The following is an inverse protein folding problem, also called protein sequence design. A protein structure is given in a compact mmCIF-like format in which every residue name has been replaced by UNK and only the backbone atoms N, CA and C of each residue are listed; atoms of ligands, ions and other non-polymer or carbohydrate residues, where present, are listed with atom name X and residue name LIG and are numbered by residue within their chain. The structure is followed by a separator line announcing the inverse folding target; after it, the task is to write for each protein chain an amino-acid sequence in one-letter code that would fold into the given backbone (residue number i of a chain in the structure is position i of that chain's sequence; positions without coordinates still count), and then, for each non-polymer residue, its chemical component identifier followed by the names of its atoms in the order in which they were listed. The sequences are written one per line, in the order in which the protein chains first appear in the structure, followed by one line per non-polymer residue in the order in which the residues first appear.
data_IF_530986072961
#
_entry.id   IF_530986072961
#
_cell.length_a   1.000
_cell.length_b   1.000
_cell.length_c   1.000
_cell.angle_alpha   90.00
_cell.angle_beta   90.00
_cell.angle_gamma   90.00
#
_symmetry.space_group_name_H-M   'P 1'
#
loop_
_entity.id
_entity.type
_entity.pdbx_description
1 polymer ?
#
# COMPACT_ATOMS: atom_id res chain seq x y z
N UNK A 1 25.90 -4.09 -25.08
CA UNK A 1 25.19 -2.71 -24.66
C UNK A 1 25.28 -3.23 -22.95
N UNK A 2 26.36 -2.85 -22.14
CA UNK A 2 26.45 -3.17 -20.82
C UNK A 2 25.80 -2.48 -19.91
N UNK A 3 24.73 -3.48 -18.80
CA UNK A 3 23.68 -2.85 -17.77
C UNK A 3 24.59 -2.30 -16.84
N UNK A 4 24.83 -1.31 -16.51
CA UNK A 4 24.69 -0.36 -15.62
C UNK A 4 24.01 -1.09 -14.20
N UNK A 5 24.30 -1.50 -13.34
CA UNK A 5 23.90 -2.37 -11.86
C UNK A 5 24.30 -1.04 -11.28
N UNK A 6 23.15 -0.07 -11.00
CA UNK A 6 23.18 1.20 -10.44
C UNK A 6 23.55 0.51 -8.82
N UNK A 7 24.39 0.31 -8.12
CA UNK A 7 24.62 0.17 -7.12
C UNK A 7 24.70 1.74 -5.95
N UNK A 8 23.66 1.72 -5.31
CA UNK A 8 23.64 2.75 -4.47
C UNK A 8 24.56 2.25 -3.36
N UNK A 9 25.03 3.18 -2.77
CA UNK A 9 25.78 3.55 -1.77
C UNK A 9 25.16 3.49 -0.50
N UNK A 10 25.69 2.32 0.22
CA UNK A 10 24.96 2.17 1.44
C UNK A 10 24.65 3.06 2.79
N UNK A 11 25.57 4.36 2.13
CA UNK A 11 25.48 5.72 3.15
C UNK A 11 24.24 6.67 2.51
N UNK A 12 23.56 6.37 0.95
CA UNK A 12 22.88 6.86 0.39
C UNK A 12 21.50 6.69 1.32
N UNK A 13 21.40 4.69 0.95
CA UNK A 13 20.19 3.99 1.55
C UNK A 13 20.22 4.08 3.28
N UNK A 14 21.10 4.75 3.73
CA UNK A 14 21.14 5.08 5.51
C UNK A 14 20.14 6.83 5.52
N UNK A 15 21.49 7.14 4.38
CA UNK A 15 20.06 8.51 4.33
C UNK A 15 19.10 8.90 4.11
N UNK A 16 18.41 7.94 2.99
CA UNK A 16 17.48 7.94 2.69
C UNK A 16 16.30 7.50 3.63
N UNK A 17 16.63 6.30 4.14
CA UNK A 17 15.88 5.93 5.45
C UNK A 17 15.51 6.64 6.97
N UNK A 18 16.45 7.47 7.05
CA UNK A 18 16.43 8.45 8.27
C UNK A 18 15.55 9.54 7.48
N UNK A 19 15.80 10.37 6.01
CA UNK A 19 14.62 10.91 6.17
C UNK A 19 13.17 10.64 5.95
N UNK A 20 12.91 9.44 5.51
CA UNK A 20 11.55 8.78 5.70
C UNK A 20 11.17 8.75 7.15
N UNK A 21 11.99 8.74 8.07
CA UNK A 21 11.94 8.24 9.58
C UNK A 21 11.27 9.48 10.29
N UNK A 22 11.81 10.77 9.55
CA UNK A 22 11.42 12.32 9.70
C UNK A 22 9.80 12.89 9.43
N UNK A 23 9.98 11.83 8.20
CA UNK A 23 8.34 12.16 7.58
C UNK A 23 7.45 11.42 8.28
N UNK A 24 7.33 10.45 9.16
CA UNK A 24 6.79 10.04 9.99
C UNK A 24 5.87 11.26 10.66
N UNK A 25 4.15 11.30 11.08
CA UNK A 25 4.17 11.33 12.37
C UNK A 25 4.25 11.15 13.72
N UNK A 26 4.62 11.88 14.52
CA UNK A 26 5.18 11.58 15.33
C UNK A 26 4.33 10.36 16.84
N UNK A 27 2.85 10.55 16.11
CA UNK A 27 2.90 9.16 17.05
C UNK A 27 2.72 7.69 16.82
N UNK A 28 3.49 7.84 14.78
CA UNK A 28 4.05 6.23 14.64
C UNK A 28 5.11 6.60 14.71
N UNK A 29 6.23 7.35 15.19
CA UNK A 29 7.57 7.39 15.37
C UNK A 29 7.75 6.05 16.38
N UNK A 30 7.17 5.34 16.85
CA UNK A 30 6.88 4.35 18.27
C UNK A 30 7.05 3.15 17.61
N UNK A 31 6.27 3.02 17.11
CA UNK A 31 5.32 1.28 16.32
C UNK A 31 5.96 1.30 15.18
N UNK A 32 6.17 2.51 14.02
CA UNK A 32 6.66 1.87 12.51
C UNK A 32 8.07 2.04 12.60
N UNK A 33 8.62 0.79 12.13
CA UNK A 33 9.49 1.00 11.70
C UNK A 33 9.64 0.69 10.10
N UNK A 34 11.13 1.71 9.65
CA UNK A 34 10.92 1.69 8.02
C UNK A 34 12.28 1.07 7.98
N UNK A 35 12.22 -0.01 7.20
CA UNK A 35 13.52 -0.98 6.45
C UNK A 35 13.59 -1.14 4.89
N UNK A 36 15.10 -1.45 4.52
CA UNK A 36 15.19 -1.64 2.94
C UNK A 36 14.76 -3.05 3.23
N UNK A 37 14.02 -3.18 1.41
CA UNK A 37 13.28 -4.55 1.40
C UNK A 37 14.90 -5.33 1.31
N UNK A 38 14.77 -6.83 1.76
CA UNK A 38 15.75 -7.88 1.49
C UNK A 38 15.07 -8.76 0.69
N UNK A 39 14.12 -9.20 -0.02
CA UNK A 39 13.59 -9.87 -1.02
C UNK A 39 14.34 -9.90 -2.48
N UNK A 40 14.03 -11.08 -3.10
CA UNK A 40 15.18 -11.13 -4.22
C UNK A 40 14.55 -10.28 -5.52
N UNK A 41 13.13 -9.95 -5.17
CA UNK A 41 12.47 -9.61 -6.37
C UNK A 41 11.57 -8.49 -5.49
N UNK A 42 11.78 -7.48 -4.31
CA UNK A 42 10.14 -6.87 -3.71
C UNK A 42 9.72 -5.93 -4.65
N UNK A 43 8.52 -6.08 -3.91
CA UNK A 43 7.05 -4.94 -4.42
C UNK A 43 8.18 -3.56 -4.01
N UNK A 44 7.90 -2.60 -5.05
CA UNK A 44 8.22 -1.28 -4.67
C UNK A 44 8.31 -0.88 -2.81
N UNK A 45 7.10 -0.68 -2.27
CA UNK A 45 6.55 -0.79 -0.75
C UNK A 45 5.88 -1.87 -0.30
N UNK A 46 6.72 -2.57 0.83
CA UNK A 46 5.61 -3.68 1.27
C UNK A 46 5.29 -2.83 2.48
N UNK A 47 4.07 -3.21 3.24
CA UNK A 47 3.75 -3.17 4.90
C UNK A 47 3.39 -4.33 4.98
N UNK A 48 4.33 -5.16 6.66
CA UNK A 48 3.77 -5.70 6.94
C UNK A 48 3.50 -5.92 8.54
N UNK A 49 3.00 -6.42 9.28
CA UNK A 49 2.77 -6.33 10.83
C UNK A 49 3.71 -7.51 10.96
N UNK A 50 4.41 -6.91 12.24
CA UNK A 50 5.23 -7.92 12.94
C UNK A 50 5.11 -8.83 14.08
N UNK A 51 4.19 -8.28 14.22
CA UNK A 51 3.23 -8.34 15.64
C UNK A 51 3.16 -7.34 16.77
N UNK A 52 2.39 -7.29 17.69
CA UNK A 52 2.22 -6.54 18.84
C UNK A 52 1.84 -5.41 18.48
N UNK A 53 1.17 -5.12 17.47
CA UNK A 53 0.88 -3.80 16.94
C UNK A 53 2.23 -2.84 16.41
N UNK A 54 3.33 -3.22 15.92
CA UNK A 54 4.56 -3.10 15.44
C UNK A 54 4.89 -3.24 13.76
N UNK A 55 4.53 -2.19 13.07
CA UNK A 55 4.33 -2.50 11.13
C UNK A 55 5.83 -1.96 10.72
N UNK A 56 5.75 -2.38 9.92
CA UNK A 56 7.17 -2.55 9.82
C UNK A 56 6.84 -2.09 7.73
N UNK A 57 7.45 -1.20 7.35
CA UNK A 57 7.60 -0.69 5.74
C UNK A 57 8.98 -0.68 5.04
N UNK A 58 8.66 -1.36 4.71
CA UNK A 58 9.34 -2.37 3.52
C UNK A 58 9.74 -1.37 2.50
N UNK A 59 10.86 -0.98 1.75
CA UNK A 59 11.21 -0.15 0.85
C UNK A 59 12.43 -0.57 0.23
N UNK A 60 12.21 -1.03 -1.46
CA UNK A 60 12.99 -1.24 -2.60
C UNK A 60 13.62 0.16 -2.93
N UNK A 61 15.12 -0.01 -1.89
CA UNK A 61 15.68 1.28 -2.18
C UNK A 61 16.20 1.89 -3.94
N UNK A 62 16.50 0.48 -4.70
CA UNK A 62 17.04 0.98 -5.97
C UNK A 62 15.67 1.35 -7.25
N UNK A 63 14.46 0.72 -6.78
CA UNK A 63 13.72 1.38 -7.69
C UNK A 63 13.30 3.03 -6.70
N UNK A 64 12.94 2.80 -5.63
CA UNK A 64 12.46 4.17 -5.01
C UNK A 64 13.35 5.53 -5.06
N UNK A 65 15.05 5.37 -5.75
CA UNK A 65 15.42 6.48 -5.93
C UNK A 65 15.24 6.82 -7.78
N UNK A 66 14.78 6.36 -8.24
CA UNK A 66 14.33 6.71 -9.93
C UNK A 66 13.05 6.68 -9.75
N UNK A 67 12.62 7.62 -8.38
CA UNK A 67 11.46 8.03 -8.28
C UNK A 67 11.88 10.02 -8.27
N UNK A 68 11.14 11.13 -8.23
CA UNK A 68 11.12 11.76 -7.76
C UNK A 68 11.29 12.31 -6.13
N UNK A 69 11.62 13.23 -5.40
CA UNK A 69 11.53 13.67 -3.91
C UNK A 69 10.50 13.45 -3.41
N UNK A 70 9.21 14.26 -4.39
CA UNK A 70 7.99 15.15 -3.96
C UNK A 70 6.78 13.32 -4.47
N UNK A 71 7.22 12.22 -5.52
CA UNK A 71 6.85 11.54 -6.34
C UNK A 71 7.02 10.44 -4.19
N UNK A 72 7.97 10.25 -3.43
CA UNK A 72 8.83 9.51 -3.29
C UNK A 72 7.91 9.83 -1.60
N UNK A 73 7.57 10.87 -1.24
CA UNK A 73 7.24 11.74 -0.02
C UNK A 73 5.90 11.40 -0.21
N UNK A 74 4.99 11.04 -0.82
CA UNK A 74 3.46 10.97 -1.31
C UNK A 74 3.23 9.62 -1.44
N UNK A 75 3.94 8.53 -1.45
CA UNK A 75 3.81 7.53 -2.28
C UNK A 75 3.92 6.91 -0.44
N UNK A 76 5.09 7.39 0.37
CA UNK A 76 5.52 6.83 1.66
C UNK A 76 4.41 7.55 3.02
N UNK A 77 3.67 8.80 2.58
CA UNK A 77 2.79 9.31 3.45
C UNK A 77 1.43 8.37 2.60
N UNK A 78 0.83 7.71 1.60
CA UNK A 78 -0.02 6.85 1.40
C UNK A 78 -0.03 5.68 2.23
N UNK A 79 1.33 5.24 2.82
CA UNK A 79 1.73 3.87 3.29
C UNK A 79 1.65 3.95 4.42
N UNK A 80 1.95 5.41 5.18
CA UNK A 80 1.78 5.82 6.34
C UNK A 80 0.17 6.04 6.97
N UNK A 81 -0.46 6.20 5.78
CA UNK A 81 -1.90 6.33 5.89
C UNK A 81 -3.13 5.17 5.82
N UNK A 82 -2.45 4.58 5.40
CA UNK A 82 -2.77 2.91 5.40
C UNK A 82 -2.81 1.80 6.54
N UNK A 83 -1.38 2.39 7.31
CA UNK A 83 -1.24 2.33 8.75
C UNK A 83 -2.03 3.49 9.44
N UNK A 84 -2.31 3.77 9.53
CA UNK A 84 -3.23 4.82 9.83
C UNK A 84 -4.51 4.26 10.24
N UNK A 85 -5.16 3.33 9.10
CA UNK A 85 -6.56 3.37 9.26
C UNK A 85 -6.56 1.75 9.17
N UNK A 86 -5.66 0.79 9.48
CA UNK A 86 -5.09 -0.33 10.14
C UNK A 86 -5.71 -1.28 8.49
N UNK A 87 -5.31 -0.62 7.47
CA UNK A 87 -5.86 -1.44 6.23
C UNK A 87 -4.82 -2.32 6.00
N UNK A 88 -3.36 -2.54 6.98
CA UNK A 88 -2.44 -3.96 6.66
C UNK A 88 -2.89 -4.57 6.46
N UNK A 89 -2.89 -5.84 5.97
CA UNK A 89 -2.72 -7.73 5.71
C UNK A 89 -1.93 -7.60 6.53
N UNK A 90 -2.93 -8.28 8.04
CA UNK A 90 -2.79 -9.00 9.07
C UNK A 90 -2.34 -10.46 8.72
N UNK A 91 -1.41 -11.17 9.24
CA UNK A 91 -0.93 -12.62 9.15
C UNK A 91 -1.64 -13.39 8.34
N UNK A 92 -0.77 -13.92 7.28
CA UNK A 92 -1.35 -14.90 6.17
C UNK A 92 -1.59 -16.21 6.86
N UNK A 93 -1.39 -16.85 8.10
CA UNK A 93 -1.93 -18.05 8.63
C UNK A 93 -3.13 -18.57 7.91
N UNK A 94 -4.09 -17.82 7.53
CA UNK A 94 -5.19 -18.33 6.73
C UNK A 94 -4.77 -19.15 5.38
N UNK A 95 -3.48 -18.84 4.44
CA UNK A 95 -2.99 -19.53 3.65
C UNK A 95 -2.22 -20.62 3.93
N UNK A 96 -1.59 -20.73 5.03
CA UNK A 96 -1.03 -21.83 5.80
C UNK A 96 -1.81 -22.91 5.75
N UNK A 97 -3.34 -22.07 6.62
CA UNK A 97 -4.50 -23.29 6.89
C UNK A 97 -5.05 -23.71 5.70
N UNK A 98 -5.36 -23.39 4.92
CA UNK A 98 -5.87 -23.96 3.19
C UNK A 98 -4.80 -24.44 2.80
N UNK A 99 -3.26 -24.29 2.81
CA UNK A 99 -2.79 -25.50 2.54
C UNK A 99 -2.60 -26.85 2.93
N UNK A 100 -2.50 -26.62 4.43
CA UNK A 100 -2.68 -27.85 4.81
C UNK A 100 -3.52 -28.69 4.60
N UNK A 101 -4.76 -28.07 4.70
CA UNK A 101 -6.51 -28.19 4.96
C UNK A 101 -6.46 -28.96 3.45
N UNK A 102 -6.20 -28.65 2.23
CA UNK A 102 -6.17 -29.01 0.91
C UNK A 102 -5.16 -30.33 1.12
N UNK A 103 -3.99 -30.35 1.35
CA UNK A 103 -2.60 -31.23 1.55
C UNK A 103 -3.37 -32.82 2.48
N UNK A 104 -4.07 -32.16 3.53
CA UNK A 104 -4.94 -33.43 4.45
C UNK A 104 -6.07 -33.80 3.67
N UNK A 105 -6.70 -32.86 3.04
CA UNK A 105 -8.31 -33.84 2.34
C UNK A 105 -7.53 -34.89 0.93
N UNK A 106 -6.41 -34.23 0.52
CA UNK A 106 -5.52 -35.42 -0.28
C UNK A 106 -5.27 -36.78 0.22
N UNK A 107 -4.31 -36.72 1.35
CA UNK A 107 -4.04 -37.36 2.11
C UNK A 107 -5.54 -38.96 2.68
N UNK A 108 -6.20 -37.91 3.14
CA UNK A 108 -6.95 -38.65 3.80
C UNK A 108 -8.42 -39.34 2.65
N UNK A 109 -8.35 -38.97 1.59
CA UNK A 109 -9.02 -39.84 0.29
C UNK A 109 -8.36 -40.82 0.05
N UNK A 110 -6.92 -40.81 0.50
CA UNK A 110 -6.18 -42.30 0.18
C UNK A 110 -6.34 -43.30 1.36
N UNK A 111 -6.50 -42.29 2.53
CA UNK A 111 -6.80 -43.40 3.76
C UNK A 111 -7.93 -43.98 4.19
N UNK A 112 -9.26 -43.33 3.28
CA UNK A 112 -10.65 -43.71 3.80
C UNK A 112 -11.12 -43.23 4.77
N UNK A 113 -10.44 -42.18 5.64
CA UNK A 113 -11.19 -41.85 6.64
C UNK A 113 -12.15 -40.73 6.76
N UNK A 114 -13.49 -41.09 6.80
CA UNK A 114 -14.25 -39.97 6.31
C UNK A 114 -14.50 -38.93 7.34
N UNK A 115 -14.23 -39.36 8.52
CA UNK A 115 -14.23 -37.83 9.65
C UNK A 115 -13.22 -36.91 9.76
N UNK A 116 -11.59 -37.39 9.48
CA UNK A 116 -11.02 -36.36 8.63
C UNK A 116 -10.77 -35.14 7.88
N UNK A 117 -11.21 -36.53 6.81
CA UNK A 117 -11.88 -35.84 5.50
C UNK A 117 -12.62 -34.91 5.96
N UNK A 118 -13.92 -34.93 6.38
CA UNK A 118 -14.82 -33.73 6.70
C UNK A 118 -14.58 -32.52 7.81
N UNK A 119 -13.47 -32.65 8.59
CA UNK A 119 -12.82 -31.96 9.15
C UNK A 119 -11.83 -31.14 8.27
N UNK A 120 -10.63 -31.53 7.41
CA UNK A 120 -9.84 -31.29 6.26
C UNK A 120 -11.17 -30.49 5.79
N UNK A 121 -12.25 -30.48 4.94
CA UNK A 121 -13.19 -29.85 3.69
C UNK A 121 -13.51 -28.83 4.70
N UNK A 122 -14.11 -29.23 6.19
CA UNK A 122 -14.44 -27.74 7.04
C UNK A 122 -13.53 -26.73 7.18
N UNK A 123 -12.19 -26.74 7.72
CA UNK A 123 -11.02 -26.00 7.56
C UNK A 123 -10.97 -25.19 6.33
N UNK A 124 -10.85 -26.05 5.25
CA UNK A 124 -10.76 -25.19 3.81
C UNK A 124 -11.99 -24.46 3.32
N UNK A 125 -13.36 -24.86 4.03
CA UNK A 125 -14.29 -24.46 3.69
C UNK A 125 -14.10 -22.69 4.10
N UNK A 126 -13.88 -22.95 5.52
CA UNK A 126 -13.74 -21.67 6.60
C UNK A 126 -12.86 -20.62 6.13
N UNK A 127 -12.05 -20.96 5.83
CA UNK A 127 -10.24 -20.36 5.29
C UNK A 127 -10.66 -19.87 3.74
N UNK A 128 -10.84 -20.74 3.32
CA UNK A 128 -11.34 -20.12 2.01
C UNK A 128 -12.55 -19.51 1.53
N UNK A 129 -13.84 -18.93 2.69
CA UNK A 129 -15.01 -17.99 2.63
C UNK A 129 -13.91 -16.60 3.27
N UNK A 130 -13.24 -17.60 3.94
CA UNK A 130 -12.40 -15.63 5.09
C UNK A 130 -11.66 -15.38 3.73
N UNK A 131 -10.95 -15.73 3.56
CA UNK A 131 -10.24 -15.18 2.49
C UNK A 131 -10.82 -14.21 1.11
N UNK A 132 -11.88 -15.36 0.64
CA UNK A 132 -12.70 -14.83 -0.27
C UNK A 132 -13.40 -13.35 0.53
N UNK A 133 -14.12 -13.30 1.69
CA UNK A 133 -14.58 -11.86 1.78
C UNK A 133 -13.63 -11.15 2.06
N UNK A 134 -12.32 -11.69 2.47
CA UNK A 134 -11.54 -10.31 2.73
C UNK A 134 -10.42 -9.77 1.21
N UNK A 135 -10.66 -10.53 0.39
CA UNK A 135 -10.18 -10.52 -1.02
C UNK A 135 -10.89 -9.47 -2.06
N UNK A 136 -12.02 -8.71 -1.25
CA UNK A 136 -12.99 -8.07 -1.88
C UNK A 136 -12.45 -6.74 -2.69
N UNK A 137 -11.77 -6.86 -3.78
CA UNK A 137 -11.06 -6.16 -4.90
C UNK A 137 -11.74 -4.56 -4.95
N UNK A 138 -13.04 -4.71 -4.38
CA UNK A 138 -13.68 -2.76 -4.46
C UNK A 138 -13.47 -2.34 -3.43
N UNK A 139 -13.35 -3.03 -2.04
CA UNK A 139 -12.88 -2.65 -0.69
C UNK A 139 -11.62 -2.24 -0.90
N UNK A 140 -10.87 -3.15 -1.32
CA UNK A 140 -9.39 -2.76 -1.04
C UNK A 140 -9.01 -1.30 -2.08
N UNK A 141 -9.58 -1.17 -2.99
CA UNK A 141 -9.76 -0.17 -4.09
C UNK A 141 -10.08 0.91 -3.21
N UNK A 142 -10.76 1.09 -2.34
CA UNK A 142 -11.49 2.30 -1.56
C UNK A 142 -10.93 2.92 -0.51
N UNK A 143 -10.36 1.77 0.16
CA UNK A 143 -9.38 1.72 1.37
C UNK A 143 -7.83 2.02 0.54
N UNK A 144 -7.61 2.33 -0.36
CA UNK A 144 -6.04 2.73 -1.07
C UNK A 144 -6.73 4.15 -1.65
N UNK A 145 -7.64 4.40 -2.14
CA UNK A 145 -8.46 6.02 -2.37
C UNK A 145 -8.28 6.50 -1.41
N UNK A 146 -9.59 6.18 -0.14
CA UNK A 146 -8.89 6.93 1.12
C UNK A 146 -7.46 7.21 1.90
N UNK A 147 -6.39 6.30 1.79
CA UNK A 147 -4.98 6.22 1.98
C UNK A 147 -4.71 7.52 0.81
N UNK A 148 -4.84 7.76 -0.34
CA UNK A 148 -4.96 9.00 -1.42
C UNK A 148 -5.15 10.29 -0.60
N UNK A 149 -6.55 10.22 -0.20
CA UNK A 149 -6.82 11.09 0.32
C UNK A 149 -6.51 11.53 1.52
N UNK A 150 -5.94 10.82 2.55
CA UNK A 150 -5.63 11.45 3.90
C UNK A 150 -3.64 11.40 3.55
N UNK A 151 -3.42 10.57 2.77
CA UNK A 151 -1.43 11.31 2.38
C UNK A 151 -1.97 12.51 1.67
N UNK A 152 -2.43 13.21 0.71
CA UNK A 152 -2.89 14.79 0.95
C UNK A 152 -3.03 15.09 2.01
N UNK A 153 -3.55 14.97 2.85
CA UNK A 153 -4.02 16.25 4.11
C UNK A 153 -2.77 15.65 4.67
N UNK A 154 -2.02 14.76 4.93
CA UNK A 154 -0.71 14.97 5.52
C UNK A 154 0.47 15.64 4.86
N UNK A 155 0.28 15.41 3.73
CA UNK A 155 1.07 16.61 2.81
C UNK A 155 1.03 17.94 2.92
N UNK A 156 -0.39 18.34 2.74
CA UNK A 156 -0.73 19.61 3.27
C UNK A 156 -0.55 20.48 4.49
N UNK A 157 -0.09 19.55 5.52
CA UNK A 157 0.40 20.25 7.05
C UNK A 157 2.00 19.73 7.44
N UNK A 158 2.48 19.26 6.03
CA UNK A 158 4.26 19.02 5.86
C UNK A 158 4.38 20.22 4.49
N UNK A 159 3.64 21.00 4.65
CA UNK A 159 4.09 22.12 3.79
C UNK A 159 3.98 22.61 2.34
N UNK A 160 3.09 21.06 1.72
CA UNK A 160 2.76 21.18 0.50
C UNK A 160 1.17 21.75 0.25
N UNK A 161 1.21 22.66 -0.99
CA UNK A 161 0.47 23.25 -1.10
C UNK A 161 -0.62 21.91 -1.83
N UNK A 162 -2.10 22.46 -1.52
CA UNK A 162 -2.59 21.34 -2.32
C UNK A 162 -2.62 20.99 -3.74
N UNK A 163 -2.82 22.13 -4.86
CA UNK A 163 -2.53 21.63 -6.17
C UNK A 163 -1.22 20.74 -6.09
N UNK A 164 0.04 21.23 -5.55
CA UNK A 164 1.31 20.53 -6.06
C UNK A 164 1.57 19.18 -5.01
N UNK A 165 0.50 18.63 -4.25
CA UNK A 165 0.05 17.68 -3.63
C UNK A 165 -0.22 16.26 -4.86
N UNK A 166 -1.65 16.92 -4.94
CA UNK A 166 -2.37 15.94 -6.63
C UNK A 166 -1.85 15.72 -7.50
N UNK A 167 -0.98 17.40 -7.83
CA UNK A 167 -0.18 16.78 -9.31
C UNK A 167 1.05 15.70 -8.82
N UNK A 168 1.67 15.97 -7.63
CA UNK A 168 2.98 14.65 -7.41
C UNK A 168 2.31 13.21 -6.99
N UNK A 169 1.58 13.44 -6.21
CA UNK A 169 0.70 11.97 -6.34
C UNK A 169 0.00 11.59 -7.60
N UNK A 170 -0.69 12.23 -7.91
CA UNK A 170 -0.82 12.41 -9.72
C UNK A 170 0.36 11.48 -10.76
N UNK A 171 1.26 12.31 -10.72
CA UNK A 171 2.44 12.01 -11.47
C UNK A 171 3.28 10.50 -10.83
N UNK A 172 3.22 10.39 -9.60
CA UNK A 172 3.63 9.01 -9.16
C UNK A 172 3.03 7.54 -9.06
N UNK A 173 1.91 7.83 -9.40
CA UNK A 173 0.91 6.83 -10.45
C UNK A 173 1.00 6.52 -11.60
N UNK A 174 1.16 7.15 -12.43
CA UNK A 174 1.78 7.58 -13.56
C UNK A 174 2.88 6.68 -14.37
N UNK A 175 3.83 6.82 -13.45
CA UNK A 175 5.18 6.57 -13.41
C UNK A 175 5.16 4.99 -12.81
N UNK A 176 4.29 4.79 -11.67
CA UNK A 176 3.94 3.18 -11.09
C UNK A 176 3.02 2.34 -12.31
N UNK A 177 2.25 3.06 -13.28
CA UNK A 177 1.32 2.46 -14.40
C UNK A 177 2.65 1.83 -15.15
N UNK A 178 3.39 2.58 -15.61
CA UNK A 178 3.98 2.82 -16.69
C UNK A 178 5.40 1.13 -16.33
N UNK A 179 6.12 1.52 -15.00
CA UNK A 179 7.01 0.48 -14.45
C UNK A 179 6.34 -0.78 -14.10
N UNK A 180 4.67 -0.87 -13.85
CA UNK A 180 4.24 -1.91 -13.35
C UNK A 180 3.81 -2.94 -14.64
N UNK A 181 4.31 -4.47 -14.97
CA UNK A 181 3.92 -5.13 -15.76
C UNK A 181 2.77 -5.97 -15.11
N UNK A 182 2.51 -6.30 -14.53
CA UNK A 182 1.37 -6.91 -13.81
C UNK A 182 -0.09 -6.10 -14.47
N UNK A 183 -0.64 -6.46 -15.29
CA UNK A 183 -2.04 -6.34 -15.81
C UNK A 183 -2.94 -5.60 -14.60
N UNK A 184 -3.68 -6.89 -13.34
CA UNK A 184 -4.37 -6.40 -12.10
C UNK A 184 -3.53 -5.25 -11.13
N UNK A 185 -2.52 -5.02 -11.14
CA UNK A 185 -2.13 -4.06 -10.29
C UNK A 185 -1.76 -3.00 -10.56
N UNK A 186 -1.36 -2.58 -12.18
CA UNK A 186 -1.66 -1.47 -13.65
C UNK A 186 -3.44 -1.30 -13.40
N UNK A 187 -4.35 -2.29 -13.26
CA UNK A 187 -5.70 -1.85 -13.47
C UNK A 187 -6.41 -1.08 -11.89
N UNK A 188 -5.28 -1.23 -11.21
CA UNK A 188 -5.39 -0.65 -9.48
C UNK A 188 -4.68 1.01 -9.42
N UNK A 189 -3.93 1.33 -9.90
CA UNK A 189 -3.56 2.30 -10.32
C UNK A 189 -3.88 2.85 -11.37
N UNK A 190 -4.84 2.61 -12.04
CA UNK A 190 -5.32 3.51 -12.88
C UNK A 190 -6.76 3.85 -12.44
N UNK A 191 -7.45 3.14 -11.92
CA UNK A 191 -8.28 3.20 -10.82
C UNK A 191 -8.31 4.11 -9.63
N UNK A 192 -7.47 3.85 -9.12
CA UNK A 192 -7.03 5.35 -8.12
C UNK A 192 -6.34 6.43 -8.77
N UNK A 193 -5.74 6.76 -9.66
CA UNK A 193 -5.95 7.91 -10.59
C UNK A 193 -7.17 8.99 -11.12
N UNK A 194 -7.64 7.78 -11.50
CA UNK A 194 -8.76 8.00 -11.90
C UNK A 194 -10.11 8.65 -10.49
N UNK A 195 -9.77 7.93 -9.73
CA UNK A 195 -10.61 8.76 -7.94
C UNK A 195 -9.80 9.93 -7.95
N UNK A 196 -8.36 10.15 -7.83
CA UNK A 196 -7.54 11.18 -7.38
C UNK A 196 -7.89 12.30 -8.14
N UNK A 197 -8.22 12.24 -9.87
CA UNK A 197 -8.54 13.07 -10.67
C UNK A 197 -9.94 14.12 -10.16
N UNK A 198 -10.90 13.17 -9.70
CA UNK A 198 -12.30 13.17 -8.99
C UNK A 198 -11.99 13.91 -8.11
N UNK A 199 -11.38 14.15 -7.08
CA UNK A 199 -11.16 14.41 -5.81
C UNK A 199 -10.26 15.76 -5.97
N UNK A 200 -9.98 15.58 -6.61
CA UNK A 200 -9.13 16.99 -6.74
C UNK A 200 -10.03 18.02 -7.91
N UNK A 201 -10.78 17.15 -8.88
CA UNK A 201 -11.45 18.85 -9.10
C UNK A 201 -12.71 19.13 -8.52
N UNK A 202 -13.24 17.85 -7.35
CA UNK A 202 -14.29 18.61 -6.37
C UNK A 202 -13.35 19.43 -4.91
N UNK A 203 -11.96 19.31 -5.05
CA UNK A 203 -11.19 20.67 -4.19
C UNK A 203 -11.18 21.99 -4.65
N UNK A 204 -11.27 21.51 -6.22
CA UNK A 204 -10.97 23.41 -7.08
C UNK A 204 -12.11 23.54 -6.88
N UNK A 205 -13.60 22.94 -7.07
CA UNK A 205 -14.84 23.57 -6.69
C UNK A 205 -15.40 24.02 -5.56
N UNK A 206 -14.91 23.72 -4.58
CA UNK A 206 -14.93 24.04 -3.25
C UNK A 206 -13.95 25.26 -2.81
N UNK A 207 -12.75 25.33 -3.33
CA UNK A 207 -12.01 26.46 -2.92
C UNK A 207 -12.66 27.89 -4.11
N UNK A 208 -13.15 27.82 -5.09
CA UNK A 208 -13.84 28.05 -5.90
C UNK A 208 -15.00 29.09 -5.21
N UNK A 209 -16.12 27.86 -5.17
CA UNK A 209 -17.21 28.05 -4.20
C UNK A 209 -17.39 29.50 -3.14
N UNK A 210 -16.20 28.98 -2.74
CA UNK A 210 -15.70 29.53 -1.16
C UNK A 210 -15.24 30.98 -1.43
N UNK A 211 -14.92 31.52 -2.78
CA UNK A 211 -14.11 32.83 -3.19
C UNK A 211 -15.71 33.95 -3.92
N UNK A 212 -16.61 33.31 -3.99
CA UNK A 212 -17.55 34.04 -4.32
C UNK A 212 -18.43 34.93 -2.89
N UNK A 213 -17.85 36.45 -3.24
CA UNK A 213 -18.15 37.51 -2.66
C UNK A 213 -19.88 37.24 -2.14
N UNK A 214 -20.11 37.51 -0.36
CA UNK A 214 -21.40 37.33 -0.75
C UNK A 214 -21.81 39.02 -0.66
N UNK A 215 -22.91 38.80 -1.71
CA UNK A 215 -23.79 40.00 -1.86
C UNK A 215 -24.09 40.91 -0.52
N UNK A 216 -23.21 41.89 -0.38
CA UNK A 216 -23.77 43.06 0.79
C UNK A 216 -25.00 43.98 -0.04
N UNK A 217 -26.09 43.60 0.43
CA UNK A 217 -27.46 44.38 0.33
C UNK A 217 -27.23 45.66 1.19
#
# INVERSE_FOLDING_TARGET
MTSYASYSSPRADIGELRRLRSLLPPELQSWVTVEPATDVAPPMITCEELGRDQVEIQIDLTKWEQLAIDQRNLLFWHEVARVQSDTIPRDGWEMAALAIGLGGAVGELWVQDGLLLLLALGLCGVSGWRLYKRNNGQRTLQEAIAADEKAISIATRFGYTLPNAYKSLGSALKTLIEQTPKKKQRDRFIRRLEALKKSANRAKQQVQGSREPRPTY
#
